data_IF_241616519107
#
_entry.id   IF_241616519107
#
_cell.length_a   1.000
_cell.length_b   1.000
_cell.length_c   1.000
_cell.angle_alpha   90.00
_cell.angle_beta   90.00
_cell.angle_gamma   90.00
#
_symmetry.space_group_name_H-M   'P 1'
#
loop_
_entity.id
_entity.type
_entity.pdbx_description
1 polymer ?
#
# COMPACT_ATOMS: atom_id res chain seq x y z
N UNK A 1 51.01 23.82 32.13
CA UNK A 1 50.91 23.22 30.44
C UNK A 1 50.63 22.00 30.42
N UNK A 2 49.54 21.79 29.33
CA UNK A 2 49.00 20.43 28.91
C UNK A 2 48.62 21.02 27.69
N UNK A 3 49.13 20.29 26.91
CA UNK A 3 48.99 20.74 25.47
C UNK A 3 47.63 19.98 24.65
N UNK A 4 46.87 20.83 23.94
CA UNK A 4 45.92 20.86 23.12
C UNK A 4 46.32 19.76 21.84
N UNK A 5 45.99 18.61 21.87
CA UNK A 5 45.90 17.85 20.75
C UNK A 5 44.68 18.02 20.11
N UNK A 6 44.79 18.61 19.09
CA UNK A 6 43.58 19.19 18.00
C UNK A 6 43.73 17.61 17.01
N UNK A 7 42.45 16.92 16.99
CA UNK A 7 42.33 15.60 16.36
C UNK A 7 41.02 15.89 15.38
N UNK A 8 41.95 16.79 13.76
CA UNK A 8 41.06 17.23 12.51
C UNK A 8 41.31 15.81 11.75
N UNK A 9 40.25 14.76 11.79
CA UNK A 9 39.76 13.56 10.98
C UNK A 9 40.03 14.29 9.80
N UNK A 10 40.50 13.66 8.87
CA UNK A 10 41.20 13.74 7.56
C UNK A 10 39.68 13.63 6.46
N UNK A 11 39.75 15.00 6.01
CA UNK A 11 38.49 14.66 4.68
C UNK A 11 38.93 14.00 3.59
N UNK A 12 38.29 12.86 3.78
CA UNK A 12 38.65 12.34 2.07
C UNK A 12 38.01 13.04 0.93
N UNK A 13 39.30 13.43 0.50
CA UNK A 13 38.90 13.89 -0.97
C UNK A 13 39.60 12.90 -2.03
N UNK A 14 39.18 11.30 -1.94
CA UNK A 14 39.45 11.05 -2.79
C UNK A 14 38.81 11.48 -4.45
N UNK A 15 39.85 11.69 -5.15
CA UNK A 15 39.26 11.47 -6.76
C UNK A 15 38.35 13.05 -6.62
N UNK A 16 38.56 13.89 -7.66
CA UNK A 16 38.20 15.34 -8.08
C UNK A 16 37.20 14.94 -8.75
N UNK A 17 35.98 14.13 -9.03
CA UNK A 17 34.71 14.07 -9.99
C UNK A 17 33.67 13.94 -8.92
N UNK A 18 33.20 15.25 -9.05
CA UNK A 18 32.08 15.95 -9.07
C UNK A 18 30.65 15.12 -8.59
N UNK A 19 30.35 14.55 -7.20
CA UNK A 19 29.10 13.99 -7.32
C UNK A 19 27.78 13.80 -8.21
N UNK A 20 27.87 15.18 -9.12
CA UNK A 20 26.80 15.29 -9.74
C UNK A 20 27.28 14.92 -10.79
N UNK A 21 28.30 14.82 -11.64
CA UNK A 21 29.38 14.28 -12.39
C UNK A 21 29.06 12.66 -12.43
N UNK A 22 29.14 12.04 -11.37
CA UNK A 22 28.96 10.54 -11.31
C UNK A 22 28.21 10.29 -11.28
N UNK A 23 26.65 10.86 -10.86
CA UNK A 23 25.32 11.13 -10.68
C UNK A 23 25.47 10.81 -12.50
N UNK A 24 25.35 11.87 -12.97
CA UNK A 24 25.08 12.54 -14.58
C UNK A 24 25.19 10.77 -15.21
N UNK A 25 26.88 10.25 -14.88
CA UNK A 25 27.68 9.54 -16.28
C UNK A 25 26.55 8.14 -15.37
N UNK A 26 26.52 7.71 -14.13
CA UNK A 26 25.71 6.45 -14.07
C UNK A 26 24.55 6.68 -14.12
N UNK A 27 23.73 7.82 -14.43
CA UNK A 27 22.04 8.31 -14.66
C UNK A 27 22.54 7.99 -16.45
N UNK A 28 23.23 7.87 -16.82
CA UNK A 28 23.80 7.68 -18.12
C UNK A 28 23.53 6.09 -18.52
N UNK A 29 24.31 5.49 -17.72
CA UNK A 29 24.56 4.01 -17.62
C UNK A 29 23.49 3.46 -17.12
N UNK A 30 22.49 3.86 -16.25
CA UNK A 30 21.21 2.88 -15.97
C UNK A 30 20.12 4.36 -15.82
N UNK A 31 19.39 4.73 -17.30
CA UNK A 31 18.83 5.89 -17.48
C UNK A 31 17.17 5.09 -16.33
N UNK A 32 16.35 6.35 -15.74
CA UNK A 32 15.25 5.89 -15.24
C UNK A 32 14.34 5.04 -16.11
N UNK A 33 13.32 4.31 -15.68
CA UNK A 33 12.41 3.88 -16.36
C UNK A 33 11.17 3.52 -15.91
N UNK A 34 10.39 4.27 -16.35
CA UNK A 34 8.56 4.46 -16.35
C UNK A 34 8.54 3.19 -15.76
N UNK A 35 7.46 3.07 -15.01
CA UNK A 35 6.89 2.00 -13.84
C UNK A 35 5.39 1.54 -14.84
N UNK A 36 5.16 2.11 -15.48
CA UNK A 36 3.98 2.01 -15.91
C UNK A 36 4.14 1.65 -17.70
N UNK A 37 5.02 2.22 -18.27
CA UNK A 37 5.00 1.85 -19.35
C UNK A 37 6.39 1.01 -19.88
N UNK A 38 7.80 0.98 -18.54
CA UNK A 38 9.13 0.64 -18.79
C UNK A 38 9.92 0.97 -19.63
N UNK A 39 9.11 2.15 -20.23
CA UNK A 39 10.27 3.07 -21.26
C UNK A 39 11.32 3.93 -20.33
N UNK A 40 12.51 4.52 -21.36
CA UNK A 40 13.57 4.94 -20.65
C UNK A 40 13.40 6.41 -19.88
N UNK A 41 13.37 6.81 -19.46
CA UNK A 41 12.82 8.21 -18.73
C UNK A 41 14.57 9.16 -18.23
N UNK A 42 14.24 10.16 -18.17
CA UNK A 42 15.65 11.10 -18.35
C UNK A 42 15.52 11.07 -16.71
N UNK A 43 16.40 11.71 -16.09
CA UNK A 43 16.92 11.83 -14.27
C UNK A 43 16.37 11.34 -13.59
N UNK A 44 16.20 9.67 -13.86
CA UNK A 44 16.05 8.51 -12.78
C UNK A 44 14.47 8.85 -12.88
N UNK A 45 14.02 9.51 -13.30
CA UNK A 45 12.39 9.72 -13.07
C UNK A 45 11.49 8.30 -12.90
N UNK A 46 10.33 7.79 -12.55
CA UNK A 46 9.70 7.05 -12.76
C UNK A 46 8.42 6.87 -13.15
N UNK A 47 7.77 8.05 -13.62
CA UNK A 47 6.78 8.36 -14.66
C UNK A 47 7.29 9.54 -15.84
N UNK A 48 6.91 9.74 -16.81
CA UNK A 48 6.09 10.75 -17.23
C UNK A 48 5.76 11.90 -17.10
N UNK A 49 5.78 13.20 -17.79
CA UNK A 49 4.35 14.31 -17.06
C UNK A 49 2.98 13.54 -17.38
N UNK A 50 2.93 13.06 -18.29
CA UNK A 50 1.58 12.59 -19.49
C UNK A 50 1.48 11.27 -18.57
N UNK A 51 2.26 10.52 -18.06
CA UNK A 51 1.94 9.54 -17.45
C UNK A 51 1.48 9.57 -16.03
N UNK A 52 2.21 10.68 -15.05
CA UNK A 52 1.68 11.46 -13.95
C UNK A 52 0.15 11.57 -14.07
N UNK A 53 0.09 13.11 -14.87
CA UNK A 53 -0.95 13.43 -15.04
C UNK A 53 -2.32 12.83 -15.58
N UNK A 54 -2.12 12.02 -16.03
CA UNK A 54 -2.87 10.55 -16.04
C UNK A 54 -3.43 10.17 -15.29
N UNK A 55 -2.46 9.74 -13.96
CA UNK A 55 -2.98 9.15 -12.15
C UNK A 55 -4.44 9.62 -11.79
N UNK A 56 -5.10 8.99 -11.54
CA UNK A 56 -6.68 9.85 -10.66
C UNK A 56 -6.24 9.20 -9.51
N UNK A 57 -5.98 10.19 -8.64
CA UNK A 57 -6.14 10.15 -7.08
C UNK A 57 -7.39 10.33 -6.86
N UNK A 58 -7.25 10.01 -5.69
CA UNK A 58 -8.53 9.85 -4.78
C UNK A 58 -8.08 11.11 -3.52
N UNK A 59 -8.64 11.96 -3.71
CA UNK A 59 -8.93 13.52 -2.98
C UNK A 59 -9.98 13.73 -1.87
N UNK A 60 -9.72 14.38 -0.92
CA UNK A 60 -11.73 14.15 -0.68
C UNK A 60 -12.51 15.05 -1.64
N UNK A 61 -13.81 15.20 -0.93
CA UNK A 61 -14.50 14.71 -0.28
C UNK A 61 -14.41 13.06 -0.77
N UNK A 62 -14.04 12.00 0.31
CA UNK A 62 -14.83 10.95 0.37
C UNK A 62 -15.30 10.08 1.42
N UNK A 63 -15.55 9.18 1.64
CA UNK A 63 -16.15 8.04 2.42
C UNK A 63 -14.91 7.52 3.26
N UNK A 64 -15.01 8.08 4.94
CA UNK A 64 -13.96 7.83 5.65
C UNK A 64 -14.12 6.09 6.08
N UNK A 65 -15.05 5.42 5.82
CA UNK A 65 -15.01 4.21 5.89
C UNK A 65 -14.18 3.05 4.86
N UNK A 66 -14.29 3.64 3.56
CA UNK A 66 -13.90 2.48 2.86
C UNK A 66 -13.25 3.74 1.27
N UNK A 67 -13.42 4.61 1.87
CA UNK A 67 -12.30 5.27 0.71
C UNK A 67 -13.25 5.96 -0.94
N UNK A 68 -14.52 5.81 -0.98
CA UNK A 68 -15.25 5.97 -2.52
C UNK A 68 -15.24 7.48 -2.16
N UNK A 69 -14.73 7.91 -3.13
CA UNK A 69 -14.89 9.64 -3.55
C UNK A 69 -16.36 9.53 -3.94
N UNK A 70 -16.56 11.48 -3.26
CA UNK A 70 -17.77 11.44 -3.54
C UNK A 70 -17.78 12.85 -4.54
N UNK A 71 -18.54 13.25 -5.24
CA UNK A 71 -19.00 14.26 -6.35
C UNK A 71 -19.03 15.47 -5.37
N UNK A 72 -17.97 16.54 -5.67
CA UNK A 72 -17.78 17.60 -4.81
C UNK A 72 -19.02 17.96 -4.46
N UNK A 73 -20.33 18.12 -5.17
CA UNK A 73 -21.37 19.20 -4.68
C UNK A 73 -22.56 17.96 -3.12
N UNK A 74 -21.62 16.74 -3.46
CA UNK A 74 -22.53 16.21 -2.39
C UNK A 74 -21.52 16.66 -1.27
N UNK A 75 -22.81 17.40 -0.26
CA UNK A 75 -22.63 18.02 1.34
C UNK A 75 -22.64 16.99 2.11
N UNK A 76 -23.08 15.37 2.29
CA UNK A 76 -23.23 14.31 2.61
C UNK A 76 -22.49 14.01 3.48
N UNK A 77 -22.51 13.77 4.89
CA UNK A 77 -21.57 12.83 5.80
C UNK A 77 -20.54 12.14 5.39
N UNK A 78 -19.12 12.25 6.05
CA UNK A 78 -17.70 11.67 5.84
C UNK A 78 -18.41 10.10 5.37
N UNK A 79 -19.60 9.43 5.36
CA UNK A 79 -19.72 7.94 5.64
C UNK A 79 -20.49 7.88 4.41
N UNK A 80 -20.37 7.13 3.33
CA UNK A 80 -21.06 6.33 1.46
C UNK A 80 -22.74 5.47 2.67
N UNK A 81 -23.39 5.59 1.96
CA UNK A 81 -24.92 4.81 2.17
C UNK A 81 -24.51 3.45 2.34
N UNK A 82 -23.91 2.74 1.50
CA UNK A 82 -23.31 1.73 1.57
C UNK A 82 -22.50 1.24 2.74
N UNK A 83 -21.77 2.25 3.19
CA UNK A 83 -20.79 1.59 5.15
C UNK A 83 -22.00 2.36 6.10
N UNK A 84 -22.89 3.27 5.88
CA UNK A 84 -24.16 3.75 6.61
C UNK A 84 -24.83 2.39 7.04
N UNK A 85 -25.49 1.62 5.83
CA UNK A 85 -26.12 0.49 6.13
C UNK A 85 -25.63 -0.72 6.45
N UNK A 86 -24.36 -1.05 6.12
CA UNK A 86 -23.52 -2.00 6.40
C UNK A 86 -21.82 -1.77 6.87
N UNK A 87 -21.87 -1.24 8.39
CA UNK A 87 -20.36 -0.46 8.27
C UNK A 87 -19.13 -1.65 8.71
N UNK A 88 -18.30 -1.48 7.54
CA UNK A 88 -16.93 -2.07 7.91
C UNK A 88 -16.69 -2.96 9.41
N UNK A 89 -15.64 -3.73 9.48
CA UNK A 89 -15.18 -4.20 10.65
C UNK A 89 -13.50 -3.21 10.98
N UNK A 90 -13.47 -1.79 10.55
CA UNK A 90 -12.45 -1.03 10.59
C UNK A 90 -13.06 0.22 11.17
N UNK A 91 -11.79 1.11 10.80
CA UNK A 91 -12.58 2.41 11.62
C UNK A 91 -12.17 3.69 10.00
N UNK A 92 -11.57 3.63 9.46
CA UNK A 92 -11.08 4.48 8.41
C UNK A 92 -10.27 3.91 7.40
N UNK A 93 -10.58 4.37 6.06
CA UNK A 93 -9.70 3.43 4.96
C UNK A 93 -9.37 4.59 4.09
N UNK A 94 -8.02 4.45 3.61
CA UNK A 94 -7.29 5.73 2.30
C UNK A 94 -7.12 4.27 1.21
N UNK A 95 -7.29 4.77 0.34
CA UNK A 95 -6.94 4.65 -1.00
C UNK A 95 -6.02 5.71 -2.07
N UNK A 96 -5.17 5.51 -2.57
CA UNK A 96 -4.51 6.73 -3.20
C UNK A 96 -4.96 6.68 -4.36
N UNK A 97 -5.50 5.64 -4.84
CA UNK A 97 -5.95 5.95 -6.45
C UNK A 97 -7.11 5.25 -6.82
N UNK A 98 -8.20 6.04 -7.57
CA UNK A 98 -9.12 5.36 -8.33
C UNK A 98 -8.63 3.93 -9.36
N UNK A 99 -9.18 2.55 -9.38
CA UNK A 99 -8.38 1.46 -9.68
C UNK A 99 -8.86 1.52 -11.53
N UNK A 100 -7.97 1.86 -12.00
CA UNK A 100 -8.37 2.16 -13.66
C UNK A 100 -7.58 1.34 -14.95
N UNK A 101 -7.29 1.67 -16.24
CA UNK A 101 -6.50 1.12 -17.19
C UNK A 101 -4.89 1.15 -16.45
N UNK A 102 -4.95 2.40 -15.89
CA UNK A 102 -3.36 2.95 -15.65
C UNK A 102 -2.82 2.39 -14.25
N UNK A 103 -3.59 2.39 -13.46
CA UNK A 103 -3.41 2.41 -11.96
C UNK A 103 -3.60 0.98 -12.18
N UNK A 104 -4.40 -0.17 -12.75
CA UNK A 104 -4.03 -2.01 -13.15
C UNK A 104 -2.91 -1.84 -13.88
N UNK A 105 -1.83 -0.89 -14.27
CA UNK A 105 -0.54 -1.45 -14.68
C UNK A 105 0.30 -0.92 -13.69
N UNK A 106 0.26 0.14 -12.67
CA UNK A 106 1.11 -0.01 -11.74
C UNK A 106 0.65 -1.29 -10.71
N UNK A 107 -0.21 -1.59 -10.77
CA UNK A 107 -0.78 -2.55 -9.79
C UNK A 107 -0.31 -3.89 -9.97
N UNK A 108 -0.42 -3.96 -11.64
CA UNK A 108 0.21 -5.02 -12.13
C UNK A 108 1.71 -5.11 -12.07
N UNK A 109 2.52 -4.16 -12.48
CA UNK A 109 4.12 -3.89 -11.97
C UNK A 109 4.66 -3.97 -10.61
N UNK A 110 3.63 -4.45 -9.77
CA UNK A 110 3.97 -4.79 -8.40
C UNK A 110 3.66 -6.95 -7.76
N UNK A 111 3.17 -7.51 -9.21
CA UNK A 111 2.99 -8.86 -9.46
C UNK A 111 4.31 -9.36 -10.37
N UNK A 112 4.94 -8.18 -11.37
CA UNK A 112 6.32 -8.76 -11.26
C UNK A 112 7.12 -9.63 -11.11
N UNK A 113 7.91 -10.77 -11.04
CA UNK A 113 8.91 -11.51 -10.43
C UNK A 113 9.99 -10.72 -10.32
N UNK A 114 10.67 -10.20 -9.27
CA UNK A 114 11.94 -9.14 -9.15
C UNK A 114 11.81 -7.79 -9.40
N UNK A 115 10.62 -7.42 -9.81
CA UNK A 115 10.65 -6.07 -10.03
C UNK A 115 10.27 -5.25 -8.41
N UNK A 116 11.49 -4.64 -8.07
CA UNK A 116 11.17 -4.00 -6.73
C UNK A 116 11.41 -2.35 -7.28
N UNK A 117 11.16 -1.88 -8.75
CA UNK A 117 11.38 -0.99 -8.91
C UNK A 117 9.64 -0.22 -8.55
N UNK A 118 10.57 1.27 -8.26
CA UNK A 118 9.24 2.15 -7.78
C UNK A 118 8.38 1.81 -6.50
N UNK A 119 9.05 0.86 -5.60
CA UNK A 119 8.41 0.92 -4.37
C UNK A 119 8.35 1.68 -2.97
N UNK A 120 9.68 2.84 -3.66
CA UNK A 120 10.06 3.96 -2.66
C UNK A 120 9.13 4.56 -3.10
N UNK A 121 8.82 5.16 -4.28
CA UNK A 121 7.33 5.61 -5.30
C UNK A 121 5.95 5.17 -4.31
N UNK A 122 5.59 4.31 -4.53
CA UNK A 122 4.48 3.54 -3.77
C UNK A 122 4.38 3.58 -2.28
N UNK A 123 5.39 3.29 -1.42
CA UNK A 123 5.10 4.11 -0.48
C UNK A 123 5.43 5.42 -0.17
N UNK A 124 5.91 6.55 -1.28
CA UNK A 124 5.31 7.89 -0.90
C UNK A 124 4.06 8.56 -1.18
N UNK A 125 3.65 7.74 -2.23
CA UNK A 125 2.31 7.56 -2.44
C UNK A 125 1.14 7.33 -1.41
N UNK A 126 1.47 5.86 -0.84
CA UNK A 126 0.68 5.66 0.26
C UNK A 126 0.80 6.57 1.75
N UNK A 127 2.36 7.48 1.66
CA UNK A 127 2.25 8.07 3.21
C UNK A 127 1.85 9.46 2.62
N UNK A 128 1.39 10.03 1.89
CA UNK A 128 0.99 11.05 1.15
C UNK A 128 -0.48 10.83 1.89
N UNK A 129 -1.31 10.02 0.77
CA UNK A 129 -2.55 9.43 1.04
C UNK A 129 -3.01 9.24 2.48
N UNK A 130 -2.53 8.35 2.84
CA UNK A 130 -3.20 7.84 4.06
C UNK A 130 -2.34 8.07 5.25
N UNK A 131 -1.77 9.48 4.95
CA UNK A 131 -0.98 10.81 6.23
C UNK A 131 -2.05 10.42 7.66
N UNK A 132 -3.28 11.10 7.94
CA UNK A 132 -3.93 10.98 9.30
C UNK A 132 -3.97 9.29 9.76
N UNK A 133 -4.17 8.15 9.28
CA UNK A 133 -3.88 6.98 9.67
C UNK A 133 -2.56 6.56 9.59
N UNK A 134 -1.87 6.76 9.08
CA UNK A 134 -0.85 6.43 9.04
C UNK A 134 0.49 6.89 10.21
N UNK A 135 0.43 8.44 10.57
CA UNK A 135 0.74 8.82 11.45
C UNK A 135 1.01 8.57 13.00
N UNK A 136 -0.43 8.09 12.86
CA UNK A 136 -1.00 7.03 14.52
C UNK A 136 -0.84 6.39 14.71
N UNK A 137 -0.14 5.30 13.65
CA UNK A 137 0.14 4.06 13.46
C UNK A 137 0.67 2.97 14.43
N UNK A 138 0.92 2.27 15.06
CA UNK A 138 1.73 1.27 15.71
C UNK A 138 2.22 0.30 15.06
N UNK A 139 1.67 -0.56 14.22
CA UNK A 139 1.60 -1.49 13.60
C UNK A 139 0.97 -1.72 11.98
N UNK A 140 1.95 -2.21 11.04
CA UNK A 140 0.83 -2.49 9.38
C UNK A 140 1.24 -4.34 9.91
N UNK A 141 -0.11 -4.48 9.05
CA UNK A 141 -0.26 -5.90 8.78
C UNK A 141 -0.24 -5.86 7.27
N UNK A 142 0.37 -6.51 6.39
CA UNK A 142 -0.32 -6.26 5.06
C UNK A 142 -1.28 -7.90 4.87
N UNK A 143 -1.84 -7.98 4.32
CA UNK A 143 -3.09 -8.67 3.76
C UNK A 143 -2.14 -10.11 3.51
N UNK A 144 -2.34 -11.29 3.99
CA UNK A 144 -1.11 -12.48 3.29
C UNK A 144 -1.85 -13.29 2.64
N UNK A 145 -1.06 -13.72 1.34
CA UNK A 145 -1.32 -14.19 0.33
C UNK A 145 -1.28 -16.05 0.87
N UNK A 146 -2.31 -16.64 0.73
CA UNK A 146 -1.30 -18.20 0.56
C UNK A 146 -0.40 -18.84 0.34
N UNK A 147 -0.06 -19.67 1.23
CA UNK A 147 1.16 -20.32 1.14
C UNK A 147 1.65 -20.72 -0.33
N UNK A 148 0.85 -21.88 -0.93
CA UNK A 148 0.99 -22.25 -2.33
C UNK A 148 1.04 -20.42 -3.63
N UNK A 149 0.32 -19.99 -3.49
CA UNK A 149 0.32 -18.83 -4.21
C UNK A 149 1.88 -18.19 -3.72
N UNK A 150 2.32 -17.83 -2.48
CA UNK A 150 3.51 -17.64 -2.10
C UNK A 150 4.63 -18.07 -2.76
N UNK A 151 4.87 -19.33 -2.67
CA UNK A 151 5.27 -20.42 -3.37
C UNK A 151 5.60 -20.28 -4.94
N UNK A 152 4.69 -20.18 -5.35
CA UNK A 152 5.02 -20.00 -7.19
C UNK A 152 4.93 -18.39 -7.32
N UNK A 153 4.67 -17.27 -6.73
CA UNK A 153 4.95 -16.20 -6.98
C UNK A 153 6.44 -15.64 -6.38
N UNK A 154 6.86 -16.24 -5.40
CA UNK A 154 8.08 -15.82 -4.73
C UNK A 154 7.90 -15.01 -3.73
N UNK A 155 6.51 -13.79 -3.47
CA UNK A 155 6.69 -12.46 -2.46
C UNK A 155 5.09 -12.84 -2.35
N UNK A 156 4.85 -11.58 -1.29
CA UNK A 156 3.54 -10.63 -1.51
C UNK A 156 3.71 -9.33 -1.35
N UNK A 157 2.95 -8.72 -2.43
CA UNK A 157 2.15 -7.45 -2.98
C UNK A 157 2.43 -6.92 -1.30
N UNK A 158 1.48 -6.68 -0.53
CA UNK A 158 1.31 -5.74 0.36
C UNK A 158 2.06 -6.46 1.46
N UNK A 159 2.84 -7.31 1.42
CA UNK A 159 4.42 -7.24 2.44
C UNK A 159 5.38 -6.37 1.56
N UNK A 160 5.38 -6.59 0.41
CA UNK A 160 6.76 -5.31 -0.19
C UNK A 160 5.94 -4.10 0.00
N UNK A 161 5.05 -3.49 0.21
CA UNK A 161 4.90 -1.97 0.33
C UNK A 161 4.58 -2.07 1.94
N UNK A 162 4.21 -2.66 2.58
CA UNK A 162 4.28 -2.48 4.09
C UNK A 162 6.20 -2.35 4.27
N UNK A 163 6.91 -3.42 3.63
CA UNK A 163 8.37 -3.15 3.76
C UNK A 163 8.87 -1.72 3.46
N UNK A 164 8.25 -1.16 2.66
CA UNK A 164 8.58 0.12 1.78
C UNK A 164 8.13 1.15 2.88
N UNK A 165 6.55 0.64 3.06
CA UNK A 165 6.54 1.72 4.21
C UNK A 165 7.55 2.26 5.39
N UNK A 166 7.98 0.43 6.17
CA UNK A 166 9.22 0.44 6.68
C UNK A 166 10.09 1.35 6.73
N UNK A 167 10.83 1.43 5.32
CA UNK A 167 11.85 2.56 5.24
C UNK A 167 11.56 3.55 5.02
N UNK A 168 10.78 4.35 4.19
CA UNK A 168 10.15 5.36 4.67
C UNK A 168 9.76 6.64 5.49
N UNK A 169 8.69 5.60 6.66
CA UNK A 169 8.46 6.01 7.73
C UNK A 169 8.71 5.66 8.93
N UNK A 170 9.60 4.75 8.82
CA UNK A 170 10.27 3.93 10.34
C UNK A 170 8.82 2.64 10.89
N UNK A 171 7.38 2.72 10.04
CA UNK A 171 6.52 2.28 10.78
C UNK A 171 6.74 0.86 10.53
N UNK A 172 7.19 0.28 11.69
CA UNK A 172 6.69 -1.28 11.97
C UNK A 172 5.64 -1.87 11.31
N UNK A 173 6.00 -3.10 10.95
CA UNK A 173 5.25 -4.14 9.87
C UNK A 173 4.79 -6.09 10.53
N UNK A 174 3.89 -6.33 10.12
CA UNK A 174 4.45 -7.77 11.20
C UNK A 174 3.30 -8.72 9.76
N UNK A 175 4.31 -9.20 8.83
CA UNK A 175 3.65 -10.01 7.65
C UNK A 175 3.27 -12.02 8.21
N UNK A 176 3.90 -11.91 9.16
CA UNK A 176 3.27 -13.13 10.17
C UNK A 176 2.04 -13.11 10.88
N UNK A 177 1.71 -11.83 11.23
CA UNK A 177 0.73 -12.01 12.25
C UNK A 177 -0.96 -12.09 11.85
N UNK A 178 -0.79 -12.14 10.69
CA UNK A 178 -2.16 -13.06 10.06
C UNK A 178 -1.56 -13.81 9.17
N UNK A 179 -2.82 -15.24 8.91
CA UNK A 179 -2.44 -15.87 7.91
C UNK A 179 -3.23 -16.18 7.26
N UNK A 180 -3.27 -17.18 6.15
CA UNK A 180 -4.39 -17.31 4.88
C UNK A 180 -4.40 -19.01 4.88
N UNK A 181 -5.39 -19.66 5.69
CA UNK A 181 -5.33 -20.76 6.11
C UNK A 181 -6.12 -21.34 5.03
N UNK A 182 -6.97 -21.20 3.90
CA UNK A 182 -7.71 -21.16 2.95
C UNK A 182 -6.89 -21.45 1.48
N UNK A 183 -6.68 -22.35 0.47
CA UNK A 183 -6.25 -22.15 -0.41
C UNK A 183 -7.63 -21.83 -1.14
N UNK A 184 -7.74 -21.17 -1.98
CA UNK A 184 -9.17 -20.18 -3.20
C UNK A 184 -8.83 -19.33 -3.94
N UNK A 185 -9.57 -19.91 -5.17
CA UNK A 185 -9.44 -19.75 -6.40
C UNK A 185 -9.15 -18.21 -6.63
N UNK A 186 -8.72 -17.52 -7.59
CA UNK A 186 -8.36 -16.25 -8.25
C UNK A 186 -9.26 -15.50 -8.04
N UNK A 187 -9.84 -14.27 -7.87
CA UNK A 187 -10.73 -14.10 -7.40
C UNK A 187 -11.59 -13.20 -8.75
N UNK A 188 -10.85 -12.70 -9.77
CA UNK A 188 -10.53 -12.10 -10.99
C UNK A 188 -12.02 -12.21 -11.68
N UNK A 189 -12.22 -13.71 -11.46
CA UNK A 189 -13.73 -13.59 -12.17
C UNK A 189 -15.29 -13.85 -11.41
N UNK A 190 -15.10 -13.53 -10.05
CA UNK A 190 -16.03 -14.42 -9.07
C UNK A 190 -17.18 -12.63 -8.72
N UNK A 191 -17.96 -12.50 -8.81
CA UNK A 191 -19.14 -11.80 -8.48
C UNK A 191 -18.90 -11.22 -6.99
N UNK A 192 -19.49 -10.13 -6.56
CA UNK A 192 -19.57 -10.07 -4.54
C UNK A 192 -19.80 -11.10 -3.83
N UNK A 193 -20.66 -11.69 -4.24
CA UNK A 193 -21.21 -13.00 -2.92
C UNK A 193 -20.68 -14.10 -3.00
N UNK A 194 -20.12 -14.34 -4.68
CA UNK A 194 -18.74 -14.97 -4.48
C UNK A 194 -17.76 -14.65 -4.20
N UNK A 195 -17.40 -13.57 -4.10
CA UNK A 195 -15.93 -13.14 -3.35
C UNK A 195 -16.00 -12.97 -1.73
N UNK A 196 -17.44 -12.87 -1.25
CA UNK A 196 -17.17 -12.77 -0.11
C UNK A 196 -17.79 -14.10 0.44
N UNK A 197 -17.98 -15.09 0.17
CA UNK A 197 -18.07 -16.99 0.53
C UNK A 197 -16.72 -17.23 0.04
N UNK A 198 -15.86 -17.13 -0.99
CA UNK A 198 -14.25 -17.45 -1.12
C UNK A 198 -13.17 -17.40 0.11
N UNK A 199 -13.71 -16.35 0.88
CA UNK A 199 -12.73 -15.51 1.99
C UNK A 199 -13.38 -15.92 2.84
N UNK A 200 -14.42 -16.37 3.64
CA UNK A 200 -15.18 -16.62 4.52
C UNK A 200 -14.41 -17.63 5.36
N UNK A 201 -14.05 -17.23 6.65
CA UNK A 201 -12.93 -17.99 7.41
C UNK A 201 -11.40 -18.36 6.89
N UNK A 202 -11.19 -18.12 5.93
CA UNK A 202 -9.80 -17.83 5.23
C UNK A 202 -8.93 -17.35 5.66
N UNK A 203 -9.00 -16.80 6.64
CA UNK A 203 -7.69 -15.89 7.56
C UNK A 203 -8.13 -16.39 9.19
N UNK A 204 -6.45 -16.04 9.64
CA UNK A 204 -6.36 -16.60 11.03
C UNK A 204 -5.39 -15.57 11.63
N UNK A 205 -5.67 -14.86 12.99
CA UNK A 205 -4.72 -14.45 13.73
C UNK A 205 -4.01 -15.16 14.12
N UNK A 206 -2.45 -15.51 14.42
CA UNK A 206 -1.28 -16.15 14.94
C UNK A 206 -1.27 -15.85 16.45
N UNK A 207 -0.61 -16.91 17.02
CA UNK A 207 -0.54 -16.34 18.69
C UNK A 207 0.76 -14.99 18.53
N UNK A 208 1.54 -15.14 17.93
CA UNK A 208 2.27 -13.99 17.79
C UNK A 208 1.89 -12.58 17.65
N UNK A 209 0.76 -12.72 16.20
CA UNK A 209 0.30 -11.98 15.52
C UNK A 209 -0.75 -11.07 17.05
N UNK A 210 -1.41 -11.71 17.61
CA UNK A 210 -2.28 -12.21 19.21
C UNK A 210 -1.49 -11.00 20.12
N UNK A 211 -0.33 -11.36 20.54
CA UNK A 211 0.58 -11.10 21.58
C UNK A 211 0.98 -9.20 20.79
N UNK A 212 1.56 -9.35 19.86
CA UNK A 212 1.90 -7.80 18.73
C UNK A 212 1.28 -6.93 18.36
N UNK A 213 -0.38 -6.95 18.41
CA UNK A 213 -1.60 -6.22 17.78
C UNK A 213 -2.77 -5.68 19.20
N UNK A 214 -2.28 -6.59 20.37
CA UNK A 214 -3.18 -5.96 21.35
C UNK A 214 -3.23 -4.68 21.81
N UNK A 215 -3.83 -3.81 22.23
CA UNK A 215 -4.28 -2.21 22.54
C UNK A 215 -3.06 -1.32 21.69
N UNK A 216 -3.29 -1.94 19.96
CA UNK A 216 -2.37 -1.47 19.36
C UNK A 216 -3.11 -0.78 17.99
N UNK A 217 -2.81 0.17 17.06
CA UNK A 217 -3.11 0.98 16.39
C UNK A 217 -2.59 0.36 15.38
N UNK A 218 -3.60 -0.47 14.38
CA UNK A 218 -3.43 -1.40 13.67
C UNK A 218 -3.16 -0.88 12.23
N UNK A 219 -2.77 -1.14 11.18
CA UNK A 219 -3.06 -0.60 9.53
C UNK A 219 -3.56 -2.16 9.52
N UNK A 220 -4.44 -2.30 8.34
CA UNK A 220 -4.54 -3.67 7.37
C UNK A 220 -4.13 -3.00 6.08
N UNK A 221 -3.23 -3.27 5.24
CA UNK A 221 -2.31 -2.88 3.95
C UNK A 221 -2.92 -4.00 3.37
N UNK A 222 -3.26 -3.56 2.04
CA UNK A 222 -3.70 -4.23 0.77
C UNK A 222 -3.03 -3.64 -0.82
N UNK A 223 -3.31 -4.56 -1.53
CA UNK A 223 -2.53 -3.41 -3.02
C UNK A 223 -3.94 -3.10 -3.43
N UNK A 224 -5.49 -3.36 -3.39
CA UNK A 224 -6.73 -3.18 -4.04
C UNK A 224 -7.57 -3.50 -2.98
N UNK A 225 -8.60 -2.59 -3.25
CA UNK A 225 -9.91 -2.29 -2.60
C UNK A 225 -10.89 -2.62 -3.63
N UNK A 226 -11.55 -3.66 -4.08
CA UNK A 226 -12.40 -4.08 -4.58
C UNK A 226 -14.33 -4.02 -3.96
N UNK A 227 -14.22 -5.41 -3.29
CA UNK A 227 -15.63 -5.56 -2.13
C UNK A 227 -15.28 -5.14 -1.20
N UNK A 228 -14.45 -4.99 -0.57
CA UNK A 228 -13.74 -5.01 0.65
C UNK A 228 -14.05 -6.51 1.49
N UNK A 229 -14.10 -7.29 0.49
CA UNK A 229 -14.71 -8.77 1.27
C UNK A 229 -13.30 -9.45 1.99
N UNK A 230 -12.49 -9.72 1.34
CA UNK A 230 -10.42 -9.52 1.83
C UNK A 230 -10.55 -8.89 2.98
N UNK A 231 -10.33 -7.67 2.62
CA UNK A 231 -10.31 -6.76 4.19
C UNK A 231 -11.32 -7.37 5.16
N UNK A 232 -12.65 -7.38 4.89
CA UNK A 232 -13.65 -7.41 6.08
C UNK A 232 -13.31 -8.43 6.73
N UNK A 233 -12.84 -9.96 5.94
CA UNK A 233 -12.39 -11.01 6.79
C UNK A 233 -10.68 -11.01 7.56
N UNK A 234 -9.91 -10.22 6.86
CA UNK A 234 -8.53 -10.25 7.46
C UNK A 234 -9.12 -8.90 8.96
N UNK A 235 -9.66 -8.21 8.52
CA UNK A 235 -10.29 -7.28 9.79
C UNK A 235 -10.89 -7.82 10.92
N UNK A 236 -11.49 -8.82 10.64
CA UNK A 236 -12.56 -9.35 11.89
C UNK A 236 -11.32 -10.79 12.75
N UNK A 237 -10.62 -11.08 11.52
CA UNK A 237 -9.36 -11.97 12.40
C UNK A 237 -8.89 -11.21 13.01
N UNK A 238 -8.63 -9.79 12.76
CA UNK A 238 -7.49 -8.85 13.70
C UNK A 238 -7.88 -8.48 14.77
N UNK A 239 -9.40 -8.52 15.01
CA UNK A 239 -10.72 -7.72 15.66
C UNK A 239 -10.53 -9.21 17.11
N UNK A 240 -10.09 -10.34 16.90
CA UNK A 240 -9.91 -10.84 17.82
C UNK A 240 -8.80 -11.21 18.64
N UNK A 241 -7.63 -10.50 18.26
CA UNK A 241 -6.26 -9.79 19.08
C UNK A 241 -6.88 -8.49 20.10
N UNK A 242 -7.90 -7.82 20.22
CA UNK A 242 -8.10 -7.20 20.87
C UNK A 242 -7.05 -5.72 20.33
N UNK A 243 -6.91 -5.42 18.82
CA UNK A 243 -6.33 -4.25 18.80
C UNK A 243 -6.97 -2.75 19.37
N UNK A 244 -6.43 -1.67 19.43
CA UNK A 244 -7.26 -0.43 19.78
C UNK A 244 -8.32 -0.01 18.91
N UNK A 245 -7.45 0.19 17.36
CA UNK A 245 -7.78 0.40 16.45
C UNK A 245 -7.86 -0.18 14.89
N UNK A 246 -8.12 -0.22 14.27
CA UNK A 246 -8.26 -0.90 12.74
C UNK A 246 -8.48 0.22 11.86
N UNK A 247 -7.42 0.38 11.23
CA UNK A 247 -7.81 0.91 9.71
C UNK A 247 -7.41 0.79 8.42
N UNK A 248 -7.75 0.83 7.76
CA UNK A 248 -7.16 0.29 6.26
C UNK A 248 -6.72 0.95 5.58
N UNK A 249 -5.65 0.54 4.51
CA UNK A 249 -5.11 1.43 3.59
C UNK A 249 -4.99 0.35 2.36
N UNK A 250 -5.11 1.33 1.43
CA UNK A 250 -4.73 0.61 0.10
C UNK A 250 -4.63 1.22 -1.38
N UNK A 251 -3.94 0.98 -2.24
CA UNK A 251 -2.69 1.38 -3.48
C UNK A 251 -3.92 1.72 -4.14
N UNK A 252 -4.78 1.09 -4.12
CA UNK A 252 -6.08 1.17 -5.06
C UNK A 252 -7.01 1.05 -5.22
N UNK A 253 -8.55 1.89 -5.14
CA UNK A 253 -10.21 1.64 -5.09
C UNK A 253 -10.57 0.91 -6.35
N UNK A 254 -11.31 0.29 -6.41
CA UNK A 254 -12.53 0.02 -7.40
C UNK A 254 -14.01 0.88 -7.24
N UNK A 255 -13.51 1.76 -7.96
CA UNK A 255 -15.21 2.62 -8.02
C UNK A 255 -15.92 1.94 -8.83
N UNK A 256 -17.26 1.67 -8.80
CA UNK A 256 -18.29 0.61 -9.27
C UNK A 256 -18.72 2.28 -10.29
N UNK A 257 -18.73 1.66 -11.50
CA UNK A 257 -19.57 3.00 -12.43
C UNK A 257 -21.01 3.50 -11.55
N UNK A 258 -21.51 4.52 -11.34
CA UNK A 258 -22.61 5.21 -11.43
C UNK A 258 -23.18 4.20 -12.04
N UNK A 259 -24.45 3.73 -11.53
CA UNK A 259 -25.40 2.78 -12.32
C UNK A 259 -25.28 3.38 -13.67
N UNK A 260 -25.15 2.75 -14.88
CA UNK A 260 -25.91 3.25 -15.97
C UNK A 260 -27.34 3.21 -16.21
N UNK A 261 -28.21 3.91 -15.83
CA UNK A 261 -29.75 4.92 -16.14
C UNK A 261 -29.98 3.54 -16.67
N UNK A 262 -30.94 3.27 -16.64
CA UNK A 262 -32.38 2.37 -16.52
C UNK A 262 -32.69 3.01 -17.66
#
# INVERSE_FOLDING_TARGET
>A
MAGDMDRSAPSAKVLGVDREHLRSVLGWLNPGQSIISGDSLADNARFSAEEFASLNFIAAPYCDQCALPFEPDETHGLVCGACTAMPPPWSRSRSCFIYDDITSRLVLSLKRRGSRNGLAVYARFLSECAYDVLSTADLVIPVPIHARRLAYRGFNQAGWLAGALRRHLGLPFDEFALRRVKSTPSQGHLNARQRKANVAGAFRLTPRGKARIAGKRVILLDDVYTTGATLTACARAIARGSPANIDVVTFARVVAPANPTI
#
